data_IF_996401659378
#
_entry.id   IF_996401659378
#
_cell.length_a   1.000
_cell.length_b   1.000
_cell.length_c   1.000
_cell.angle_alpha   90.00
_cell.angle_beta   90.00
_cell.angle_gamma   90.00
#
_symmetry.space_group_name_H-M   'P 1'
#
loop_
_entity.id
_entity.type
_entity.pdbx_description
1 polymer ?
#
# COMPACT_ATOMS: atom_id res chain seq x y z
N UNK A 1 16.30 6.39 -13.36
CA UNK A 1 15.22 5.07 -13.73
C UNK A 1 14.01 4.94 -12.19
N UNK A 2 13.07 5.12 -12.12
CA UNK A 2 12.69 4.98 -11.07
C UNK A 2 12.24 3.84 -10.09
N UNK A 3 12.58 3.46 -8.82
CA UNK A 3 12.40 2.29 -8.12
C UNK A 3 11.23 1.48 -8.39
N UNK A 4 9.85 2.86 -8.32
CA UNK A 4 8.78 1.96 -8.06
C UNK A 4 8.27 2.82 -8.87
N UNK A 5 7.00 2.20 -9.51
CA UNK A 5 5.94 2.59 -10.41
C UNK A 5 4.63 2.47 -9.73
N UNK A 6 4.31 3.46 -9.58
CA UNK A 6 2.90 3.78 -8.90
C UNK A 6 1.35 4.25 -10.16
N UNK A 7 0.57 3.56 -10.23
CA UNK A 7 -0.52 4.22 -11.43
C UNK A 7 -1.58 3.71 -10.22
N UNK A 8 -2.66 5.05 -10.50
CA UNK A 8 -3.72 5.44 -9.86
C UNK A 8 -4.78 4.29 -10.53
N UNK A 9 -5.81 3.88 -9.86
CA UNK A 9 -7.49 3.91 -10.84
C UNK A 9 -8.20 3.77 -9.86
N UNK A 10 -9.85 4.14 -10.44
CA UNK A 10 -11.09 4.39 -9.47
C UNK A 10 -11.40 2.63 -9.62
N UNK A 11 -12.31 1.94 -8.61
CA UNK A 11 -12.87 1.13 -8.46
C UNK A 11 -13.93 1.10 -7.45
N UNK A 12 -15.06 1.85 -8.10
CA UNK A 12 -16.22 2.82 -7.30
C UNK A 12 -15.48 3.51 -6.69
N UNK A 13 -15.51 3.97 -5.08
CA UNK A 13 -15.12 4.99 -4.01
C UNK A 13 -13.80 4.18 -3.91
N UNK A 14 -13.26 3.72 -4.38
CA UNK A 14 -11.41 2.98 -3.71
C UNK A 14 -11.07 3.26 -4.83
N UNK A 15 -9.80 3.80 -4.22
CA UNK A 15 -8.71 4.43 -4.95
C UNK A 15 -7.16 2.85 -5.02
N UNK A 16 -7.22 2.62 -6.05
CA UNK A 16 -6.19 1.26 -6.22
C UNK A 16 -4.86 1.91 -6.77
N UNK A 17 -3.89 1.63 -6.32
CA UNK A 17 -2.39 1.68 -6.44
C UNK A 17 -1.75 0.40 -7.01
N UNK A 18 -1.81 0.71 -8.08
CA UNK A 18 -0.85 -0.64 -8.73
C UNK A 18 0.39 -0.32 -8.68
N UNK A 19 1.51 -0.95 -8.31
CA UNK A 19 2.47 -0.68 -7.81
C UNK A 19 3.64 -1.80 -8.54
N UNK A 20 4.88 -1.23 -9.14
CA UNK A 20 5.82 -2.02 -9.25
C UNK A 20 7.00 -1.84 -9.10
N UNK A 21 8.00 -2.50 -8.61
CA UNK A 21 9.38 -2.06 -8.30
C UNK A 21 9.91 -2.09 -6.94
N UNK A 22 10.64 -1.77 -6.35
CA UNK A 22 10.91 -1.80 -4.89
C UNK A 22 10.82 -0.26 -3.95
N UNK A 23 10.00 -0.71 -2.82
CA UNK A 23 9.81 0.12 -2.27
C UNK A 23 11.10 0.29 -0.77
N UNK A 24 11.89 1.16 -1.13
CA UNK A 24 12.92 0.78 -0.32
C UNK A 24 13.80 2.17 -0.19
N UNK A 25 14.51 2.89 1.00
CA UNK A 25 15.14 3.69 0.96
C UNK A 25 15.18 5.20 -0.05
N UNK A 26 14.65 5.96 0.13
CA UNK A 26 15.08 7.31 -1.40
C UNK A 26 13.80 7.20 -1.84
N UNK A 27 13.92 7.18 -3.46
CA UNK A 27 12.87 7.22 -4.62
C UNK A 27 11.67 6.54 -3.67
N UNK A 28 11.75 5.12 -3.50
CA UNK A 28 10.52 4.27 -3.70
C UNK A 28 9.86 4.53 -2.72
N UNK A 29 10.37 4.83 -1.60
CA UNK A 29 9.28 5.41 0.22
C UNK A 29 9.07 6.58 -0.31
N UNK A 30 9.69 7.70 -0.76
CA UNK A 30 9.30 8.92 -1.65
C UNK A 30 7.88 9.06 -1.94
N UNK A 31 7.88 7.81 -3.17
CA UNK A 31 7.05 8.26 -4.16
C UNK A 31 5.80 7.68 -3.73
N UNK A 32 5.98 6.79 -2.70
CA UNK A 32 4.77 5.86 -1.90
C UNK A 32 4.16 6.85 -0.46
N UNK A 33 4.98 7.52 -0.49
CA UNK A 33 4.70 8.74 0.81
C UNK A 33 3.73 10.21 0.06
N UNK A 34 4.12 10.37 -1.08
CA UNK A 34 3.86 11.47 -1.92
C UNK A 34 2.81 10.97 -2.41
N UNK A 35 2.12 9.66 -3.05
CA UNK A 35 1.02 9.28 -3.28
C UNK A 35 -0.12 9.20 -2.53
N UNK A 36 0.25 8.91 -1.05
CA UNK A 36 -0.60 8.39 -0.07
C UNK A 36 -1.34 10.02 -0.09
N UNK A 37 -0.08 11.05 0.02
CA UNK A 37 -0.40 12.37 0.77
C UNK A 37 -1.33 13.05 -0.48
N UNK A 38 -1.25 12.99 -1.17
CA UNK A 38 -2.14 13.39 -2.80
C UNK A 38 -3.10 12.88 -2.27
N UNK A 39 -3.52 11.72 -1.70
CA UNK A 39 -4.80 11.32 -2.77
C UNK A 39 -5.81 11.94 -0.95
N UNK A 40 -4.72 11.59 0.40
CA UNK A 40 -5.69 12.57 1.28
C UNK A 40 -5.99 13.66 1.10
N UNK A 41 -5.03 15.02 0.57
CA UNK A 41 -5.70 15.94 0.30
C UNK A 41 -6.64 15.98 -1.25
N UNK A 42 -6.61 15.12 -1.74
CA UNK A 42 -7.90 14.91 -2.38
C UNK A 42 -9.14 14.26 -1.86
N UNK A 43 -9.05 14.20 -0.60
CA UNK A 43 -10.17 13.39 0.11
C UNK A 43 -10.52 11.61 -0.01
N UNK A 44 -9.33 11.26 -0.77
CA UNK A 44 -9.82 9.60 -1.34
C UNK A 44 -9.11 9.07 0.07
N UNK A 45 -10.00 8.29 0.63
CA UNK A 45 -9.72 7.55 2.08
C UNK A 45 -9.98 6.10 2.07
N UNK A 46 -10.25 5.34 0.97
CA UNK A 46 -10.38 4.25 0.67
C UNK A 46 -9.00 3.64 -0.35
N UNK A 47 -8.24 3.24 0.02
CA UNK A 47 -7.11 2.73 -0.54
C UNK A 47 -6.56 1.56 -0.81
N UNK A 48 -6.43 0.75 -1.72
CA UNK A 48 -5.77 -0.35 -2.21
C UNK A 48 -4.77 -0.20 -2.59
N UNK A 49 -3.45 -1.17 -1.67
CA UNK A 49 -2.25 -0.92 -2.47
C UNK A 49 -2.02 -2.05 -3.05
N UNK A 50 -2.09 -2.74 -4.52
CA UNK A 50 -1.63 -3.57 -5.01
C UNK A 50 -0.25 -4.03 -5.47
N UNK A 51 0.27 -4.86 -4.80
CA UNK A 51 1.43 -5.24 -4.64
C UNK A 51 2.46 -6.44 -5.20
N UNK A 52 1.17 -6.55 -5.79
CA UNK A 52 1.81 -7.94 -7.33
C UNK A 52 3.42 -7.60 -7.61
N UNK A 53 3.65 -6.49 -7.93
CA UNK A 53 4.65 -6.31 -8.75
C UNK A 53 5.58 -5.57 -7.85
N UNK A 54 5.50 -5.62 -6.57
CA UNK A 54 6.80 -5.35 -5.96
C UNK A 54 7.70 -6.14 -4.92
N UNK A 55 8.87 -6.47 -6.15
CA UNK A 55 9.87 -7.66 -5.35
C UNK A 55 10.48 -7.76 -4.10
N UNK A 56 10.40 -6.05 -3.71
CA UNK A 56 11.19 -5.94 -2.25
C UNK A 56 10.89 -4.89 -1.90
N UNK A 57 11.18 -4.73 -0.34
CA UNK A 57 10.82 -3.80 0.51
C UNK A 57 11.69 -4.08 1.67
N UNK A 58 12.20 -2.53 1.81
CA UNK A 58 13.32 -2.38 3.11
C UNK A 58 12.79 -1.72 4.52
N UNK A 59 13.59 -1.88 5.47
CA UNK A 59 13.18 -1.62 6.58
C UNK A 59 12.33 0.09 6.55
N UNK A 60 12.92 0.54 5.50
CA UNK A 60 12.21 2.16 5.18
C UNK A 60 10.63 1.85 4.53
N UNK A 61 10.58 0.88 3.52
CA UNK A 61 9.88 0.87 2.59
C UNK A 61 8.25 0.45 3.84
N UNK A 62 8.78 -0.68 4.83
CA UNK A 62 7.87 -1.14 5.72
C UNK A 62 7.35 -0.03 6.45
N UNK A 63 8.68 1.01 7.24
CA UNK A 63 8.16 2.09 7.98
C UNK A 63 6.79 2.79 7.40
N UNK A 64 7.61 3.20 5.82
CA UNK A 64 5.99 3.86 5.20
C UNK A 64 4.97 3.47 4.90
N UNK A 65 5.12 2.38 4.54
CA UNK A 65 3.74 1.69 4.89
C UNK A 65 2.73 1.35 5.77
N UNK A 66 3.43 1.43 7.23
CA UNK A 66 2.88 1.61 8.55
C UNK A 66 2.86 3.63 8.45
N UNK A 67 3.19 4.46 8.11
CA UNK A 67 3.42 6.14 8.32
C UNK A 67 1.86 5.75 7.44
N UNK A 68 1.70 5.25 6.27
CA UNK A 68 0.49 5.59 5.04
C UNK A 68 -1.08 4.73 6.24
N UNK A 69 -0.73 3.83 6.47
CA UNK A 69 -1.43 3.06 7.44
C UNK A 69 -2.15 4.05 8.64
N UNK A 70 -1.33 4.40 9.22
CA UNK A 70 -1.85 5.56 10.07
C UNK A 70 -2.11 6.61 10.10
N UNK A 71 -1.75 7.29 8.76
CA UNK A 71 -2.43 8.10 8.28
C UNK A 71 -3.56 8.62 7.68
N UNK A 72 -3.85 7.52 7.16
CA UNK A 72 -5.27 6.86 6.31
C UNK A 72 -6.10 6.76 7.22
N UNK A 73 -5.98 5.89 8.55
CA UNK A 73 -6.71 5.48 9.46
C UNK A 73 -7.14 6.99 10.68
N UNK A 74 -6.08 7.58 10.92
CA UNK A 74 -6.38 9.02 11.59
C UNK A 74 -7.10 10.04 10.79
N UNK A 75 -7.16 9.85 9.62
CA UNK A 75 -8.26 10.73 8.70
C UNK A 75 -9.40 9.74 8.31
N UNK A 76 -9.76 8.88 8.97
CA UNK A 76 -11.10 8.04 9.10
C UNK A 76 -11.07 7.47 7.54
N UNK A 77 -10.38 6.83 6.96
CA UNK A 77 -10.50 5.91 5.73
C UNK A 77 -9.80 4.87 6.20
N UNK A 78 -9.47 4.02 4.91
CA UNK A 78 -9.19 2.67 5.20
C UNK A 78 -8.07 2.35 4.35
N UNK A 79 -6.94 1.60 4.34
CA UNK A 79 -5.52 0.84 3.68
C UNK A 79 -6.02 -0.28 4.01
N UNK A 80 -5.61 -1.08 2.38
CA UNK A 80 -5.53 -2.76 2.84
C UNK A 80 -4.65 -2.66 1.33
N UNK A 81 -4.36 -3.83 1.74
CA UNK A 81 -3.34 -4.72 1.13
C UNK A 81 -3.93 -5.81 0.23
N UNK A 82 -3.22 -5.89 -1.31
CA UNK A 82 -3.44 -6.67 -2.54
C UNK A 82 -2.26 -7.55 -2.95
N UNK A 83 -2.19 -8.82 -2.68
CA UNK A 83 -1.59 -9.83 -3.73
C UNK A 83 -0.12 -9.35 -2.92
N UNK A 84 0.16 -9.48 -2.11
CA UNK A 84 1.44 -9.46 -1.34
C UNK A 84 2.17 -10.92 -2.24
N UNK A 85 3.76 -10.62 -2.46
CA UNK A 85 4.49 -11.45 -2.77
C UNK A 85 5.12 -12.54 -1.61
N UNK A 86 5.33 -13.67 -2.03
CA UNK A 86 6.31 -14.15 -0.71
C UNK A 86 7.28 -13.67 0.18
N UNK A 87 7.48 -13.21 -0.69
CA UNK A 87 9.12 -11.98 0.18
C UNK A 87 8.23 -10.97 0.91
N UNK A 88 7.45 -9.83 0.51
CA UNK A 88 6.44 -9.18 1.52
C UNK A 88 5.70 -9.60 2.74
N UNK A 89 5.20 -11.11 1.87
CA UNK A 89 4.44 -11.69 3.13
C UNK A 89 5.62 -12.38 4.48
N UNK A 90 7.13 -12.77 4.10
CA UNK A 90 7.84 -13.19 4.63
C UNK A 90 8.08 -12.12 5.39
N UNK A 91 8.93 -11.05 5.05
CA UNK A 91 9.41 -9.58 5.96
C UNK A 91 8.10 -9.03 7.02
N UNK A 92 6.95 -9.43 6.48
CA UNK A 92 6.15 -8.69 7.02
C UNK A 92 5.64 -9.69 8.48
N UNK A 93 5.65 -10.71 8.22
CA UNK A 93 5.97 -11.85 9.35
C UNK A 93 6.91 -11.88 10.41
N UNK A 94 8.10 -11.51 9.78
CA UNK A 94 9.12 -11.63 10.46
C UNK A 94 8.85 -10.20 11.64
N UNK A 95 8.97 -8.94 10.97
CA UNK A 95 8.52 -8.06 11.63
C UNK A 95 7.30 -7.86 12.62
N UNK A 96 6.14 -8.58 12.16
CA UNK A 96 5.07 -8.77 12.87
C UNK A 96 4.22 -7.79 12.61
N UNK A 97 4.62 -7.54 11.94
CA UNK A 97 3.37 -6.38 11.03
C UNK A 97 2.40 -6.65 9.98
N UNK A 98 2.61 -8.27 9.56
CA UNK A 98 1.45 -9.20 8.97
C UNK A 98 0.05 -9.16 9.26
N UNK A 99 -0.04 -8.94 10.59
CA UNK A 99 -1.31 -8.91 11.16
C UNK A 99 -2.18 -7.28 11.65
N UNK A 100 -1.12 -6.48 11.14
CA UNK A 100 -1.48 -5.14 11.49
C UNK A 100 -2.55 -5.09 10.09
N UNK A 101 -2.12 -5.37 8.70
CA UNK A 101 -2.96 -4.69 7.82
C UNK A 101 -3.77 -6.11 7.51
N UNK A 102 -4.63 -5.62 6.94
CA UNK A 102 -5.88 -6.62 6.24
C UNK A 102 -5.45 -6.24 4.50
N UNK A 103 -5.14 -7.72 4.32
CA UNK A 103 -4.90 -8.53 3.42
C UNK A 103 -5.06 -9.35 2.27
N UNK A 104 -5.73 -9.06 0.90
CA UNK A 104 -6.41 -10.16 -0.01
C UNK A 104 -5.38 -10.89 -0.88
N UNK A 105 -6.02 -11.78 -1.34
CA UNK A 105 -5.38 -12.04 -2.59
C UNK A 105 -6.14 -11.86 -4.08
N UNK A 106 -6.77 -11.84 -3.99
CA UNK A 106 -8.19 -10.99 -4.80
C UNK A 106 -8.54 -10.01 -4.93
N UNK A 107 -8.75 -9.12 -5.66
CA UNK A 107 -9.21 -7.66 -5.85
C UNK A 107 -10.63 -7.49 -5.35
N UNK A 108 -11.24 -8.16 -6.08
CA UNK A 108 -12.95 -8.29 -5.75
C UNK A 108 -13.27 -8.63 -4.29
N UNK A 109 -12.70 -9.96 -3.53
CA UNK A 109 -12.70 -9.78 -1.90
C UNK A 109 -12.16 -8.52 -1.33
N UNK A 110 -10.61 -7.70 -1.59
CA UNK A 110 -10.28 -6.60 -1.12
C UNK A 110 -11.73 -5.56 -0.86
N UNK A 111 -12.20 -5.37 -2.46
CA UNK A 111 -12.67 -4.43 -2.57
C UNK A 111 -14.27 -4.65 -1.80
N UNK A 112 -14.73 -6.20 -1.27
CA UNK A 112 -15.97 -6.25 -0.99
C UNK A 112 -15.94 -5.86 0.18
N UNK A 113 -14.49 -5.42 0.89
CA UNK A 113 -14.16 -5.06 2.67
C UNK A 113 -13.98 -4.27 2.96
N UNK A 114 -13.92 -3.21 1.77
CA UNK A 114 -14.17 -1.68 2.19
C UNK A 114 -15.69 -1.16 2.64
N UNK A 115 -15.52 -0.41 3.53
CA UNK A 115 -17.27 0.30 3.89
C UNK A 115 -17.49 1.39 3.64
#
# INVERSE_FOLDING_TARGET
MAQLNIKGRLAGDVTILDMDGRITIGEGSVALRGAIRRLLEEGKKKILLNLAGVGYIDSSGIGELVSSYTAINKDGGQLKLLSLTQKLQDLLTITKLLTVFDSYDNEADALSNFK
#
